data_IF_231385870617
#
_entry.id   IF_231385870617
#
_cell.length_a   1.000
_cell.length_b   1.000
_cell.length_c   1.000
_cell.angle_alpha   90.00
_cell.angle_beta   90.00
_cell.angle_gamma   90.00
#
_symmetry.space_group_name_H-M   'P 1'
#
loop_
_entity.id
_entity.type
_entity.pdbx_description
1 polymer ?
#
# COMPACT_ATOMS: atom_id res chain seq x y z
N UNK A 1 -4.97 -4.48 42.56
CA UNK A 1 -3.68 -4.63 42.04
C UNK A 1 -4.33 -5.18 40.74
N UNK A 2 -4.22 -4.42 39.45
CA UNK A 2 -4.53 -4.72 38.13
C UNK A 2 -4.04 -3.81 37.39
N UNK A 3 -2.89 -3.98 36.66
CA UNK A 3 -1.91 -3.46 36.02
C UNK A 3 -2.60 -2.44 35.39
N UNK A 4 -1.81 -0.98 35.08
CA UNK A 4 -1.87 -0.18 33.98
C UNK A 4 -1.25 -0.68 32.81
N UNK A 5 -2.51 -1.09 31.90
CA UNK A 5 -1.80 -1.60 30.11
C UNK A 5 -2.01 -0.12 29.55
N UNK A 6 -0.87 0.75 29.91
CA UNK A 6 -0.79 2.04 29.15
C UNK A 6 0.34 1.84 28.33
N UNK A 7 -0.16 1.22 26.95
CA UNK A 7 0.91 0.75 25.94
C UNK A 7 0.23 1.39 24.63
N UNK A 8 0.82 2.43 23.89
CA UNK A 8 1.08 2.52 22.39
C UNK A 8 -0.28 2.74 21.52
N UNK A 9 -0.80 4.14 22.17
CA UNK A 9 -1.46 4.64 20.74
C UNK A 9 -0.36 4.36 19.29
N UNK A 10 -0.76 4.34 18.20
CA UNK A 10 0.47 3.76 17.22
C UNK A 10 0.19 5.10 16.37
N UNK A 11 0.97 6.18 16.93
CA UNK A 11 1.09 7.43 15.78
C UNK A 11 1.68 6.88 14.21
N UNK A 12 1.08 6.66 13.31
CA UNK A 12 1.09 6.65 11.79
C UNK A 12 1.21 7.88 10.91
N UNK A 13 2.09 8.95 11.32
CA UNK A 13 2.52 9.92 10.47
C UNK A 13 3.26 9.15 10.13
N UNK A 14 3.26 9.04 8.46
CA UNK A 14 3.99 8.27 7.97
C UNK A 14 5.74 8.34 7.48
N UNK A 15 6.01 7.35 8.35
CA UNK A 15 7.47 6.63 8.03
C UNK A 15 8.17 6.28 6.76
N UNK A 16 6.79 7.15 5.71
CA UNK A 16 7.54 6.20 3.86
C UNK A 16 7.00 7.50 3.68
N UNK A 17 7.39 7.32 2.12
CA UNK A 17 7.27 8.53 0.99
C UNK A 17 6.23 7.68 0.42
N UNK A 18 5.25 8.16 -0.83
CA UNK A 18 5.11 7.51 -1.49
C UNK A 18 4.90 8.55 -3.04
N UNK A 19 5.27 7.65 -4.39
CA UNK A 19 5.25 8.36 -5.19
C UNK A 19 3.84 7.59 -6.37
N UNK A 20 3.48 8.30 -7.23
CA UNK A 20 2.72 8.44 -7.93
C UNK A 20 3.02 8.37 -9.39
N UNK A 21 2.60 7.27 -9.99
CA UNK A 21 3.08 7.71 -11.90
C UNK A 21 2.60 8.93 -12.53
N UNK A 22 3.31 9.43 -13.67
CA UNK A 22 3.14 10.62 -14.43
C UNK A 22 2.17 10.14 -15.50
N UNK A 23 1.07 10.71 -15.14
CA UNK A 23 0.30 9.92 -16.20
C UNK A 23 -1.22 8.92 -15.79
N UNK A 24 -0.94 8.60 -14.62
CA UNK A 24 -1.71 7.65 -14.11
C UNK A 24 -1.40 6.32 -14.55
N UNK A 25 -2.39 5.07 -14.67
CA UNK A 25 -1.89 3.61 -15.33
C UNK A 25 -2.57 3.70 -16.59
N UNK A 26 -2.11 3.07 -17.66
CA UNK A 26 -2.64 3.30 -18.96
C UNK A 26 -4.16 1.79 -19.24
N UNK A 27 -4.26 1.01 -17.70
CA UNK A 27 -4.85 0.21 -17.66
C UNK A 27 -6.26 0.16 -17.02
N UNK A 28 -7.82 0.70 -17.46
CA UNK A 28 -8.90 0.00 -16.54
C UNK A 28 -8.64 -0.08 -15.24
N UNK A 29 -9.41 -0.36 -14.46
CA UNK A 29 -9.44 -0.47 -13.49
C UNK A 29 -8.21 -1.15 -12.51
N UNK A 30 -7.28 -0.53 -13.00
CA UNK A 30 -5.83 -0.61 -11.85
C UNK A 30 -4.75 0.93 -11.67
N UNK A 31 -5.14 0.45 -9.99
CA UNK A 31 -3.83 1.57 -9.15
C UNK A 31 -3.02 1.06 -9.10
N UNK A 32 -1.91 2.00 -9.47
CA UNK A 32 -0.38 2.00 -8.97
C UNK A 32 0.25 2.60 -8.45
N UNK A 33 0.76 2.51 -7.11
CA UNK A 33 1.80 3.60 -6.14
C UNK A 33 2.81 2.66 -6.00
N UNK A 34 4.26 3.55 -5.79
CA UNK A 34 5.71 3.32 -5.15
C UNK A 34 5.23 3.72 -3.93
N UNK A 35 5.96 3.11 -2.78
CA UNK A 35 6.08 3.39 -1.57
C UNK A 35 7.63 3.13 -0.95
N UNK A 36 8.11 3.58 -0.03
CA UNK A 36 9.51 3.86 0.44
C UNK A 36 9.61 4.17 1.65
N UNK A 37 9.76 3.40 2.85
CA UNK A 37 10.22 4.10 4.17
C UNK A 37 11.45 4.23 4.48
N UNK A 38 11.24 5.51 5.22
CA UNK A 38 11.92 6.67 5.96
C UNK A 38 13.26 5.58 6.38
N UNK A 39 14.42 6.09 6.38
CA UNK A 39 15.48 5.56 7.41
C UNK A 39 14.78 5.56 9.00
N UNK A 40 14.94 4.35 9.35
CA UNK A 40 14.27 3.81 10.55
C UNK A 40 12.61 3.78 10.35
N UNK A 41 12.13 3.81 9.53
CA UNK A 41 10.69 3.30 8.74
C UNK A 41 10.22 2.14 9.40
N UNK A 42 9.13 1.58 9.92
CA UNK A 42 8.78 0.30 9.74
C UNK A 42 7.20 -0.23 9.16
N UNK A 43 7.09 -1.09 8.82
CA UNK A 43 5.73 -1.24 8.77
C UNK A 43 5.09 -2.33 9.59
N UNK A 44 3.96 -2.11 10.70
CA UNK A 44 3.04 -2.54 10.64
C UNK A 44 1.47 -2.58 10.87
N UNK A 45 0.64 -2.87 10.42
CA UNK A 45 -0.31 -3.14 9.66
C UNK A 45 -1.04 -4.07 9.60
N UNK A 46 -2.64 -4.21 10.12
CA UNK A 46 -3.38 -5.28 9.61
C UNK A 46 -4.43 -4.65 8.34
N UNK A 47 -4.26 -5.62 7.53
CA UNK A 47 -5.05 -5.29 6.33
C UNK A 47 -6.71 -6.00 5.98
N UNK A 48 -7.42 -4.95 6.02
CA UNK A 48 -8.44 -4.60 6.20
C UNK A 48 -9.15 -5.14 4.92
N UNK A 49 -10.33 -5.76 4.61
CA UNK A 49 -11.24 -5.44 3.54
C UNK A 49 -11.39 -5.02 3.05
N UNK A 50 -11.40 -5.18 1.76
CA UNK A 50 -11.34 -3.86 0.40
C UNK A 50 -12.04 -4.40 -0.85
N UNK A 51 -12.37 -3.38 -1.92
CA UNK A 51 -13.78 -3.96 -2.98
C UNK A 51 -12.28 -4.08 -3.96
N UNK A 52 -10.74 -4.31 -4.04
CA UNK A 52 -9.96 -4.36 -4.84
C UNK A 52 -9.10 -5.73 -4.75
N UNK A 53 -8.66 -5.94 -5.66
CA UNK A 53 -7.19 -7.38 -5.04
C UNK A 53 -5.69 -6.43 -4.78
N UNK A 54 -4.93 -6.19 -4.01
CA UNK A 54 -3.51 -6.06 -4.16
C UNK A 54 -3.08 -6.84 -4.34
N UNK A 55 -1.91 -6.04 -4.96
CA UNK A 55 -0.57 -6.51 -5.31
C UNK A 55 0.58 -5.98 -4.98
N UNK A 56 1.66 -6.47 -4.30
CA UNK A 56 2.68 -5.50 -3.86
C UNK A 56 3.90 -6.57 -4.33
N UNK A 57 4.95 -5.60 -4.54
CA UNK A 57 5.71 -6.09 -5.74
C UNK A 57 6.78 -5.08 -4.56
N UNK A 58 7.88 -5.64 -3.67
CA UNK A 58 8.86 -5.58 -3.11
C UNK A 58 10.27 -5.42 -3.91
N UNK A 59 11.05 -4.28 -3.49
CA UNK A 59 12.06 -4.73 -4.09
C UNK A 59 13.54 -4.28 -3.56
N UNK A 60 14.91 -4.50 -3.20
CA UNK A 60 15.82 -3.79 -2.30
C UNK A 60 15.85 -5.08 -1.46
N UNK A 61 15.59 -4.78 -0.12
CA UNK A 61 16.29 -5.68 1.03
C UNK A 61 14.79 -5.71 1.59
N UNK A 62 13.13 -5.62 0.73
CA UNK A 62 12.39 -5.64 1.08
C UNK A 62 11.76 -7.06 1.80
N UNK A 63 11.39 -7.52 2.88
CA UNK A 63 10.66 -8.28 3.04
C UNK A 63 9.48 -8.42 3.73
N UNK A 64 8.37 -8.64 3.64
CA UNK A 64 7.14 -8.51 4.10
C UNK A 64 6.51 -10.13 5.03
N UNK A 65 6.35 -9.51 6.62
CA UNK A 65 5.85 -10.65 7.45
C UNK A 65 4.88 -10.51 7.95
N UNK A 66 4.19 -11.61 6.79
CA UNK A 66 2.74 -12.02 7.07
C UNK A 66 2.47 -12.49 8.26
N UNK A 67 1.50 -12.46 8.94
CA UNK A 67 0.72 -13.50 9.61
C UNK A 67 -0.79 -13.00 9.51
N UNK A 68 -1.30 -14.60 9.16
CA UNK A 68 -2.58 -14.40 9.31
C UNK A 68 -3.82 -16.00 9.34
N UNK A 69 -4.62 -15.78 8.50
CA UNK A 69 -5.02 -17.64 9.07
C UNK A 69 -4.58 -18.72 8.31
N UNK A 70 -3.68 -18.26 7.34
CA UNK A 70 -2.75 -19.47 6.69
C UNK A 70 -1.48 -19.48 7.30
N UNK A 71 -1.58 -18.71 8.53
CA UNK A 71 -0.07 -18.96 9.30
C UNK A 71 1.36 -17.87 9.04
N UNK A 72 2.53 -18.34 9.39
CA UNK A 72 2.93 -16.85 9.22
C UNK A 72 4.26 -17.20 7.95
N UNK A 73 4.09 -16.38 7.31
CA UNK A 73 4.99 -16.43 5.91
C UNK A 73 6.22 -14.70 6.11
N UNK A 74 7.28 -15.22 4.91
CA UNK A 74 8.17 -13.95 4.61
C UNK A 74 8.31 -14.33 3.33
N UNK A 75 7.63 -13.05 2.80
CA UNK A 75 7.48 -12.50 1.24
C UNK A 75 8.11 -11.09 0.23
N UNK A 76 9.06 -11.49 -0.65
CA UNK A 76 9.29 -10.14 -0.91
C UNK A 76 8.28 -9.50 -1.71
N UNK A 77 7.14 -10.19 -1.94
CA UNK A 77 5.83 -9.48 -2.53
C UNK A 77 4.50 -9.92 -2.34
N UNK A 78 3.46 -10.01 -2.50
CA UNK A 78 2.58 -10.52 -2.19
C UNK A 78 1.16 -10.20 -3.10
N UNK A 79 0.13 -10.94 -2.91
CA UNK A 79 -1.08 -11.03 -3.24
C UNK A 79 -2.33 -11.10 -2.34
N UNK A 80 -3.33 -10.18 -2.19
CA UNK A 80 -4.37 -9.99 -1.52
C UNK A 80 -5.79 -10.14 -1.89
N UNK A 81 -6.43 -11.11 -1.92
CA UNK A 81 -7.67 -10.73 -2.25
C UNK A 81 -8.93 -9.73 -1.73
N UNK A 82 -9.70 -9.41 -1.90
CA UNK A 82 -10.76 -8.46 -0.87
C UNK A 82 -11.09 -8.70 -0.07
N UNK A 83 -10.56 -9.72 0.48
CA UNK A 83 -11.53 -10.24 1.91
C UNK A 83 -10.08 -11.33 2.25
N UNK A 84 -9.24 -10.57 2.51
CA UNK A 84 -7.83 -11.54 3.51
C UNK A 84 -7.84 -12.53 4.50
N UNK A 85 -9.20 -12.21 5.58
CA UNK A 85 -9.03 -12.77 6.99
C UNK A 85 -8.10 -11.74 7.62
N UNK A 86 -8.41 -12.29 9.06
CA UNK A 86 -7.36 -11.62 9.54
C UNK A 86 -5.97 -11.52 9.94
N UNK A 87 -5.51 -10.55 8.58
CA UNK A 87 -4.36 -10.65 8.44
C UNK A 87 -3.18 -9.29 8.83
N UNK A 88 -2.03 -9.24 9.22
CA UNK A 88 -0.82 -8.46 9.84
C UNK A 88 0.11 -8.57 8.90
N UNK A 89 0.83 -7.45 8.96
CA UNK A 89 1.78 -7.03 7.61
C UNK A 89 2.71 -6.22 8.56
N UNK A 90 3.85 -7.22 8.42
CA UNK A 90 4.94 -6.51 9.12
C UNK A 90 6.09 -6.26 8.19
N UNK A 91 6.92 -5.21 7.94
CA UNK A 91 8.44 -5.26 7.56
C UNK A 91 9.02 -4.17 8.14
N UNK A 92 10.52 -4.25 8.11
CA UNK A 92 11.50 -2.71 8.59
C UNK A 92 11.51 -2.34 7.61
N UNK A 93 12.71 -2.11 7.04
CA UNK A 93 12.91 -1.13 5.74
C UNK A 93 11.98 -2.06 4.50
N UNK A 94 11.14 -1.24 3.80
CA UNK A 94 10.49 -1.61 2.73
C UNK A 94 10.60 -0.65 1.28
N UNK A 95 11.06 -1.36 0.16
CA UNK A 95 10.38 -0.11 -0.74
C UNK A 95 9.39 -1.06 -1.89
N UNK A 96 8.32 -0.64 -2.28
CA UNK A 96 7.55 -1.61 -3.14
C UNK A 96 6.69 -0.73 -4.09
N UNK A 97 6.54 -1.77 -5.17
CA UNK A 97 4.91 -1.22 -6.02
C UNK A 97 3.80 -1.98 -5.42
N UNK A 98 3.07 -1.00 -5.57
CA UNK A 98 1.72 -1.36 -5.13
C UNK A 98 0.91 -1.71 -6.58
N UNK A 99 -0.21 -2.15 -6.42
CA UNK A 99 -1.38 -2.96 -7.25
C UNK A 99 -2.29 -2.78 -6.95
N UNK A 100 -3.70 -1.93 -7.26
CA UNK A 100 -4.67 -2.40 -6.89
C UNK A 100 -5.64 -2.28 -8.18
N UNK A 101 -6.21 -3.80 -8.24
CA UNK A 101 -6.63 -4.37 -8.77
C UNK A 101 -8.49 -3.76 -8.60
N UNK A 102 -9.37 -3.65 -9.35
CA UNK A 102 -10.74 -3.90 -9.34
C UNK A 102 -10.93 -5.61 -9.66
N UNK A 103 -12.12 -6.06 -8.93
CA UNK A 103 -12.22 -7.06 -9.20
C UNK A 103 -12.62 -7.98 -10.89
N UNK A 104 -12.72 -6.92 -11.81
CA UNK A 104 -13.17 -7.04 -13.10
C UNK A 104 -11.35 -7.25 -13.60
N UNK A 105 -10.97 -6.49 -13.29
CA UNK A 105 -8.99 -6.19 -14.06
C UNK A 105 -8.35 -7.25 -13.21
N UNK A 106 -8.67 -8.19 -12.26
CA UNK A 106 -8.17 -9.05 -11.44
C UNK A 106 -8.57 -10.05 -11.98
N UNK A 107 -9.64 -10.28 -12.50
CA UNK A 107 -10.41 -11.59 -13.34
C UNK A 107 -9.57 -12.01 -14.96
N UNK A 108 -9.25 -10.58 -14.72
CA UNK A 108 -8.73 -10.15 -16.74
C UNK A 108 -6.99 -10.87 -16.44
N UNK A 109 -6.72 -10.33 -15.18
CA UNK A 109 -4.82 -10.61 -15.33
C UNK A 109 -4.22 -11.51 -14.04
N UNK A 110 -5.13 -11.95 -13.24
CA UNK A 110 -5.04 -13.15 -12.76
C UNK A 110 -4.95 -14.63 -13.46
N UNK A 111 -4.02 -15.60 -13.29
CA UNK A 111 -3.79 -16.92 -14.11
C UNK A 111 -4.91 -17.99 -12.77
N UNK A 112 -5.40 -17.32 -11.97
CA UNK A 112 -6.47 -17.96 -10.90
C UNK A 112 -7.62 -17.23 -10.74
N UNK A 113 -8.64 -18.17 -10.44
CA UNK A 113 -9.81 -17.73 -10.16
C UNK A 113 -9.55 -16.67 -9.17
N UNK A 114 -10.80 -15.71 -9.34
CA UNK A 114 -10.91 -13.92 -8.28
C UNK A 114 -11.87 -15.32 -6.87
N UNK A 115 -12.25 -16.32 -6.91
CA UNK A 115 -12.79 -16.98 -5.74
C UNK A 115 -11.25 -17.35 -4.91
N UNK A 116 -10.54 -18.19 -5.51
CA UNK A 116 -9.68 -18.58 -4.77
C UNK A 116 -8.13 -17.47 -4.00
N UNK A 117 -8.48 -16.59 -4.43
CA UNK A 117 -8.05 -15.44 -3.84
C UNK A 117 -8.82 -15.07 -2.15
N UNK A 118 -9.75 -15.41 -1.75
CA UNK A 118 -10.70 -15.21 -1.02
C UNK A 118 -9.48 -15.65 0.74
N UNK A 119 -9.47 -15.07 1.51
CA UNK A 119 -9.26 -15.82 2.74
C UNK A 119 -7.70 -15.93 2.88
N UNK A 120 -6.81 -15.69 1.77
CA UNK A 120 -5.57 -15.90 1.65
C UNK A 120 -4.54 -14.29 1.29
N UNK A 121 -3.43 -13.79 2.03
CA UNK A 121 -2.44 -13.67 1.16
C UNK A 121 -1.52 -14.44 0.62
N UNK A 122 -0.99 -14.35 -0.42
CA UNK A 122 -0.21 -15.60 -1.11
C UNK A 122 0.74 -14.56 -1.48
N UNK A 123 2.07 -15.56 -2.47
CA UNK A 123 2.67 -14.95 -2.79
C UNK A 123 2.73 -14.70 -4.34
N UNK A 124 3.76 -13.78 -5.43
CA UNK A 124 3.41 -13.56 -6.55
C UNK A 124 3.91 -14.29 -7.36
N UNK A 125 4.52 -16.07 -6.87
CA UNK A 125 4.24 -16.86 -7.91
C UNK A 125 3.17 -17.42 -8.05
N UNK A 126 2.26 -17.66 -6.72
CA UNK A 126 0.93 -18.28 -7.23
C UNK A 126 -0.39 -17.59 -8.08
N UNK A 127 -0.57 -16.47 -8.51
CA UNK A 127 -1.12 -16.00 -9.40
C UNK A 127 -0.67 -15.70 -10.86
N UNK A 128 0.54 -15.29 -10.71
CA UNK A 128 1.40 -14.83 -11.91
C UNK A 128 2.61 -15.08 -12.15
N UNK A 129 2.85 -16.73 -11.57
CA UNK A 129 4.10 -17.30 -11.63
C UNK A 129 5.15 -16.91 -12.00
N UNK A 130 6.07 -17.26 -13.40
CA UNK A 130 7.12 -17.15 -14.01
C UNK A 130 7.03 -15.45 -14.01
N UNK A 131 6.14 -15.35 -15.02
CA UNK A 131 6.05 -13.71 -15.45
C UNK A 131 5.78 -12.53 -14.35
N UNK A 132 5.66 -13.31 -13.31
CA UNK A 132 5.17 -12.25 -11.60
C UNK A 132 6.93 -12.39 -11.32
N UNK A 133 7.22 -13.75 -11.11
CA UNK A 133 8.95 -13.18 -11.02
C UNK A 133 9.88 -12.37 -11.47
N UNK A 134 9.87 -12.56 -12.59
CA UNK A 134 10.60 -11.90 -13.91
C UNK A 134 10.06 -10.33 -13.41
N UNK A 135 8.80 -10.11 -13.38
CA UNK A 135 8.64 -8.66 -13.19
C UNK A 135 9.17 -8.45 -11.92
N UNK A 136 9.04 -8.68 -10.75
CA UNK A 136 9.78 -8.78 -9.76
C UNK A 136 11.34 -8.57 -9.57
N UNK A 137 12.02 -9.17 -10.56
CA UNK A 137 13.26 -9.01 -10.94
C UNK A 137 13.73 -8.27 -11.82
N UNK A 138 13.24 -7.20 -12.43
CA UNK A 138 13.02 -6.28 -13.39
C UNK A 138 12.96 -5.16 -12.69
N UNK A 139 12.09 -4.73 -11.49
CA UNK A 139 11.47 -3.83 -10.84
C UNK A 139 12.50 -3.89 -9.94
N UNK A 140 13.28 -4.64 -9.19
CA UNK A 140 14.19 -4.71 -8.49
C UNK A 140 15.71 -4.02 -9.21
N UNK A 141 15.81 -4.32 -10.32
CA UNK A 141 17.28 -4.10 -11.30
C UNK A 141 16.93 -2.51 -11.90
N UNK A 142 15.44 -1.98 -11.85
CA UNK A 142 15.52 -0.83 -12.37
C UNK A 142 15.89 0.51 -11.54
N UNK A 143 16.78 1.77 -12.76
CA UNK A 143 17.29 2.78 -11.57
C UNK A 143 16.53 3.70 -10.87
N UNK A 144 14.97 3.43 -10.96
CA UNK A 144 13.91 4.72 -10.49
C UNK A 144 12.77 4.52 -10.61
N UNK A 145 11.94 5.12 -9.77
CA UNK A 145 10.48 4.83 -10.39
C UNK A 145 9.81 4.80 -11.84
N UNK A 146 10.20 5.90 -12.71
CA UNK A 146 9.63 5.97 -13.94
C UNK A 146 9.81 4.35 -14.71
N UNK A 147 11.20 4.14 -14.52
CA UNK A 147 11.16 2.91 -14.97
C UNK A 147 10.22 1.87 -14.38
N UNK A 148 10.64 1.03 -13.25
CA UNK A 148 9.53 0.42 -12.32
C UNK A 148 7.57 0.88 -12.82
N UNK A 149 7.75 2.00 -13.09
CA UNK A 149 6.50 1.67 -13.17
C UNK A 149 6.07 1.98 -14.99
N UNK A 150 6.38 2.25 -15.90
CA UNK A 150 6.78 1.91 -17.11
C UNK A 150 7.10 -0.01 -17.35
N UNK A 151 7.60 -0.57 -16.33
CA UNK A 151 7.71 -2.10 -16.58
C UNK A 151 6.73 -2.72 -16.05
N UNK A 152 5.93 -2.20 -15.17
CA UNK A 152 4.04 -2.56 -14.49
C UNK A 152 3.51 -2.12 -15.28
N UNK A 153 3.56 -1.19 -16.16
CA UNK A 153 2.59 -0.92 -17.22
C UNK A 153 2.87 -1.73 -18.33
N UNK A 154 3.50 -1.95 -18.74
CA UNK A 154 3.63 -3.10 -19.77
C UNK A 154 3.65 -4.40 -19.53
N UNK A 155 3.53 -4.67 -18.60
CA UNK A 155 3.26 -6.14 -18.39
C UNK A 155 1.43 -6.66 -17.90
N UNK A 156 1.21 -5.11 -17.75
CA UNK A 156 -0.43 -5.06 -17.20
C UNK A 156 -0.95 -5.18 -18.99
N UNK A 157 0.03 -4.04 -19.97
CA UNK A 157 -0.29 -4.20 -21.19
C UNK A 157 -0.99 -5.46 -21.94
N UNK A 158 0.41 -6.53 -21.68
CA UNK A 158 0.61 -7.63 -22.43
C UNK A 158 -0.34 -8.29 -21.58
N UNK A 159 -0.53 -8.54 -19.93
CA UNK A 159 -1.64 -9.22 -19.81
C UNK A 159 -2.79 -8.74 -20.28
N UNK A 160 -3.10 -7.83 -20.38
CA UNK A 160 -4.79 -7.30 -20.86
C UNK A 160 -4.80 -7.56 -22.27
N UNK A 161 -3.87 -7.76 -23.23
CA UNK A 161 -4.26 -8.02 -24.50
C UNK A 161 -4.41 -9.96 -24.53
N UNK A 162 -4.30 -10.55 -23.43
CA UNK A 162 -4.64 -12.04 -23.62
C UNK A 162 -5.70 -12.22 -22.63
N UNK A 163 -6.07 -11.22 -21.78
CA UNK A 163 -7.00 -11.74 -20.76
C UNK A 163 -8.58 -11.72 -21.23
N UNK A 164 -9.39 -12.83 -20.73
CA UNK A 164 -10.53 -13.02 -20.58
C UNK A 164 -11.65 -11.76 -20.16
N UNK A 165 -12.62 -11.73 -21.23
CA UNK A 165 -13.44 -10.23 -21.26
C UNK A 165 -14.71 -10.89 -20.21
N UNK A 166 -14.73 -10.27 -19.02
CA UNK A 166 -15.72 -10.16 -18.20
C UNK A 166 -16.76 -9.73 -19.05
N UNK A 167 -18.42 -10.98 -18.54
CA UNK A 167 -19.65 -10.38 -19.52
C UNK A 167 -19.89 -9.44 -19.03
N UNK A 168 -20.00 -8.43 -19.94
CA UNK A 168 -20.75 -7.32 -19.88
C UNK A 168 -21.99 -6.50 -18.72
N UNK A 169 -22.99 -8.00 -18.51
CA UNK A 169 -23.90 -7.63 -17.58
C UNK A 169 -23.15 -8.06 -15.47
N UNK A 170 -21.70 -8.48 -15.66
CA UNK A 170 -21.10 -8.71 -14.53
C UNK A 170 -20.49 -7.32 -14.03
N UNK A 171 -19.86 -6.74 -14.99
CA UNK A 171 -19.35 -5.28 -15.18
C UNK A 171 -19.91 -4.15 -14.99
N UNK A 172 -21.38 -4.20 -15.17
CA UNK A 172 -22.36 -3.38 -15.35
C UNK A 172 -23.07 -3.69 -14.20
N UNK A 173 -23.47 -4.31 -13.19
CA UNK A 173 -23.81 -5.25 -11.94
C UNK A 173 -22.22 -4.42 -10.84
N UNK A 174 -21.13 -4.46 -11.07
CA UNK A 174 -19.81 -3.90 -10.49
C UNK A 174 -20.13 -2.86 -10.59
N UNK A 175 -20.21 -2.21 -11.50
CA UNK A 175 -20.26 -0.87 -11.75
C UNK A 175 -21.21 -0.17 -10.64
N UNK A 176 -22.76 -0.44 -11.45
CA UNK A 176 -23.78 -0.02 -10.51
C UNK A 176 -23.27 -0.40 -8.73
N UNK A 177 -22.71 -1.38 -8.05
CA UNK A 177 -23.03 -1.50 -6.73
C UNK A 177 -21.49 -0.09 -6.68
N UNK A 178 -20.62 -0.41 -7.45
CA UNK A 178 -19.33 0.86 -6.64
C UNK A 178 -20.26 2.28 -6.82
N UNK A 179 -20.74 3.09 -7.99
CA UNK A 179 -21.21 3.83 -8.22
C UNK A 179 -22.04 4.01 -7.29
N UNK A 180 -23.03 3.07 -6.93
CA UNK A 180 -24.20 3.19 -5.49
C UNK A 180 -23.65 3.02 -4.16
N UNK A 181 -22.03 2.87 -4.05
CA UNK A 181 -21.64 2.95 -2.58
C UNK A 181 -22.31 1.52 -2.12
N UNK A 182 -22.30 0.57 -2.73
CA UNK A 182 -23.20 -0.74 -2.29
C UNK A 182 -24.24 -0.76 -1.82
N UNK A 183 -25.16 0.53 -2.40
CA UNK A 183 -26.93 0.78 -1.57
C UNK A 183 -27.61 0.21 -3.11
N UNK A 184 -27.61 -1.47 -3.52
CA UNK A 184 -27.87 -1.81 -4.30
C UNK A 184 -28.94 -2.52 -4.09
N UNK A 185 -30.03 -2.88 -4.67
CA UNK A 185 -30.43 -4.50 -4.66
C UNK A 185 -30.23 -5.33 -5.36
N UNK A 186 -30.07 -6.83 -5.09
CA UNK A 186 -29.76 -7.32 -6.06
C UNK A 186 -30.89 -7.90 -6.87
N UNK A 187 -31.66 -7.59 -6.55
CA UNK A 187 -33.37 -7.91 -7.63
C UNK A 187 -33.07 -6.83 -8.42
N UNK A 188 -32.97 -5.73 -8.46
CA UNK A 188 -32.90 -4.64 -9.47
C UNK A 188 -32.21 -4.83 -10.33
N UNK A 189 -30.69 -5.29 -10.10
CA UNK A 189 -29.04 -5.39 -10.77
C UNK A 189 -29.90 -6.88 -11.56
N UNK A 190 -30.28 -8.10 -11.40
CA UNK A 190 -30.64 -8.73 -12.42
C UNK A 190 -31.87 -8.41 -12.99
N UNK A 191 -32.59 -7.63 -12.54
CA UNK A 191 -33.71 -7.12 -13.48
C UNK A 191 -33.20 -6.58 -15.07
N UNK A 192 -32.11 -5.53 -14.56
CA UNK A 192 -31.44 -4.67 -15.04
C UNK A 192 -30.93 -5.06 -16.59
N UNK A 193 -30.08 -6.46 -16.01
CA UNK A 193 -29.83 -6.93 -16.73
C UNK A 193 -30.09 -8.31 -17.67
N UNK A 194 -31.53 -8.33 -17.36
CA UNK A 194 -32.39 -10.03 -17.88
C UNK A 194 -32.16 -10.47 -17.47
N UNK A 195 -31.84 -10.84 -16.28
CA UNK A 195 -31.23 -12.24 -15.67
C UNK A 195 -31.94 -12.89 -14.89
N UNK A 196 -31.80 -13.94 -14.82
CA UNK A 196 -32.62 -14.70 -13.20
C UNK A 196 -31.69 -14.23 -12.06
N UNK A 197 -31.98 -14.22 -10.87
CA UNK A 197 -30.96 -14.29 -9.31
C UNK A 197 -30.15 -14.73 -9.44
N UNK A 198 -30.29 -16.28 -9.62
CA UNK A 198 -29.63 -17.32 -9.59
C UNK A 198 -27.96 -17.46 -10.45
N UNK A 199 -28.68 -16.67 -12.11
CA UNK A 199 -27.95 -16.55 -13.12
C UNK A 199 -27.15 -15.43 -12.53
N UNK A 200 -27.54 -14.36 -12.05
CA UNK A 200 -26.49 -13.29 -11.77
C UNK A 200 -25.37 -13.53 -10.57
N UNK A 201 -26.34 -14.58 -9.23
CA UNK A 201 -24.95 -15.53 -8.51
C UNK A 201 -24.34 -15.91 -8.94
N UNK A 202 -24.43 -16.88 -9.73
CA UNK A 202 -23.39 -18.07 -10.64
C UNK A 202 -22.53 -16.88 -11.24
N UNK A 203 -22.59 -16.16 -12.40
CA UNK A 203 -21.61 -15.14 -12.75
C UNK A 203 -21.16 -14.80 -12.48
N UNK A 204 -21.55 -13.80 -11.65
CA UNK A 204 -21.18 -12.55 -10.67
C UNK A 204 -19.88 -13.21 -9.89
N UNK A 205 -20.31 -14.40 -8.87
CA UNK A 205 -19.61 -15.10 -8.12
C UNK A 205 -18.18 -15.45 -8.94
N UNK A 206 -18.36 -15.91 -10.19
CA UNK A 206 -17.41 -16.40 -10.96
C UNK A 206 -15.93 -15.75 -11.30
N UNK A 207 -16.74 -14.75 -11.50
CA UNK A 207 -15.92 -13.18 -12.16
C UNK A 207 -15.27 -12.65 -11.44
N UNK A 208 -16.03 -12.58 -9.94
CA UNK A 208 -15.76 -11.28 -8.77
C UNK A 208 -14.75 -12.00 -8.06
N UNK A 209 -15.20 -13.10 -7.41
CA UNK A 209 -14.94 -13.88 -6.80
C UNK A 209 -15.58 -13.89 -5.56
N UNK A 210 -16.73 -12.82 -5.29
CA UNK A 210 -17.39 -12.18 -4.51
C UNK A 210 -18.95 -12.40 -4.91
N UNK A 211 -20.11 -12.66 -4.06
CA UNK A 211 -21.42 -12.78 -4.58
C UNK A 211 -21.91 -11.33 -4.61
N UNK A 212 -22.92 -11.16 -4.99
CA UNK A 212 -23.44 -9.92 -5.11
C UNK A 212 -23.75 -9.19 -4.11
N UNK A 213 -24.30 -9.68 -3.34
CA UNK A 213 -24.91 -9.22 -2.00
C UNK A 213 -23.57 -8.76 -1.05
N UNK A 214 -22.80 -9.76 -0.99
CA UNK A 214 -21.48 -9.76 -0.46
C UNK A 214 -20.57 -8.56 -0.98
N UNK A 215 -20.03 -8.60 -2.29
CA UNK A 215 -19.51 -7.03 -3.38
C UNK A 215 -20.37 -5.68 -2.49
N UNK A 216 -21.60 -5.93 -2.32
CA UNK A 216 -21.91 -4.89 -2.21
C UNK A 216 -21.77 -4.07 -0.47
N UNK A 217 -21.79 -5.49 -0.13
CA UNK A 217 -21.27 -4.89 1.71
C UNK A 217 -20.00 -4.61 1.52
N UNK A 218 -19.31 -5.47 1.00
CA UNK A 218 -17.95 -5.14 1.22
C UNK A 218 -17.58 -3.46 0.75
N UNK A 219 -17.91 -2.82 -0.51
CA UNK A 219 -18.70 -1.61 -0.65
C UNK A 219 -18.80 -0.87 0.23
N UNK A 220 -19.82 -1.24 0.92
CA UNK A 220 -20.25 -0.34 1.67
C UNK A 220 -19.39 0.07 3.25
N UNK A 221 -19.15 -1.35 3.95
CA UNK A 221 -18.37 -1.35 5.03
C UNK A 221 -16.53 -0.60 4.04
N UNK A 222 -16.28 -1.23 3.44
CA UNK A 222 -15.40 0.23 2.89
C UNK A 222 -14.76 1.69 2.54
N UNK A 223 -16.31 2.07 2.73
CA UNK A 223 -17.10 3.58 2.38
C UNK A 223 -16.64 4.04 4.02
N UNK A 224 -17.70 3.04 5.08
CA UNK A 224 -17.70 3.17 6.23
C UNK A 224 -16.33 3.50 6.94
N UNK A 225 -15.53 2.50 7.16
CA UNK A 225 -14.23 2.40 7.29
C UNK A 225 -13.43 3.66 7.21
N UNK A 226 -13.19 3.95 5.93
CA UNK A 226 -12.90 5.08 5.67
C UNK A 226 -13.41 6.91 6.06
N UNK A 227 -14.34 6.60 6.58
CA UNK A 227 -15.24 8.02 7.09
C UNK A 227 -15.06 7.67 8.78
N UNK A 228 -14.91 6.69 9.41
CA UNK A 228 -14.48 6.44 10.45
C UNK A 228 -13.17 6.78 10.89
N UNK A 229 -12.42 6.07 10.14
CA UNK A 229 -10.67 6.45 10.15
C UNK A 229 -10.29 8.20 9.76
N UNK A 230 -11.30 8.26 9.17
CA UNK A 230 -11.33 10.38 8.71
C UNK A 230 -11.90 10.70 10.04
N UNK A 231 -11.90 10.04 11.08
CA UNK A 231 -12.53 10.81 12.27
C UNK A 231 -14.16 11.08 12.34
N UNK A 232 -15.33 10.93 11.43
CA UNK A 232 -16.19 10.63 11.70
C UNK A 232 -17.18 10.10 12.61
N UNK A 233 -18.04 10.56 13.30
CA UNK A 233 -18.81 9.68 14.37
C UNK A 233 -19.41 8.35 14.17
N UNK A 234 -19.64 7.58 14.46
CA UNK A 234 -20.16 6.12 13.92
C UNK A 234 -21.86 6.52 13.69
N UNK A 235 -22.49 7.43 14.00
CA UNK A 235 -23.48 7.70 13.99
C UNK A 235 -23.86 8.36 12.65
N UNK A 236 -22.59 9.20 12.61
CA UNK A 236 -23.15 9.57 10.99
C UNK A 236 -22.41 9.08 10.12
N UNK A 237 -21.22 8.01 10.17
CA UNK A 237 -20.94 7.02 9.31
C UNK A 237 -21.85 6.17 8.73
N UNK A 238 -22.59 5.79 10.47
CA UNK A 238 -23.89 4.70 9.44
C UNK A 238 -24.76 5.58 8.81
N UNK A 239 -25.15 6.80 9.02
CA UNK A 239 -26.28 7.43 8.42
C UNK A 239 -25.60 7.48 6.60
N UNK A 240 -24.35 7.92 6.34
CA UNK A 240 -23.87 8.67 5.30
C UNK A 240 -23.83 7.48 4.27
N UNK A 241 -23.04 6.28 4.63
CA UNK A 241 -23.05 4.88 4.15
C UNK A 241 -24.13 4.22 4.18
N UNK A 242 -25.51 4.34 4.35
CA UNK A 242 -26.63 3.99 4.23
C UNK A 242 -27.32 2.70 5.00
N UNK A 243 -26.50 2.42 6.19
CA UNK A 243 -26.94 1.65 7.26
C UNK A 243 -28.00 2.23 7.71
N UNK A 244 -28.72 1.00 8.38
CA UNK A 244 -30.30 1.52 8.93
C UNK A 244 -30.14 2.44 10.74
N UNK A 245 -28.99 1.66 11.32
CA UNK A 245 -28.60 2.30 12.36
C UNK A 245 -27.53 2.00 12.72
N UNK A 246 -26.75 2.57 13.96
CA UNK A 246 -25.05 2.34 14.41
C UNK A 246 -25.12 0.51 14.82
N UNK A 247 -26.02 -0.34 15.06
CA UNK A 247 -26.35 -1.61 15.42
C UNK A 247 -25.66 -2.40 13.96
N UNK A 248 -26.68 -1.79 13.17
CA UNK A 248 -26.12 -2.24 11.27
C UNK A 248 -24.64 -2.36 11.03
N UNK A 249 -24.11 -1.00 11.04
CA UNK A 249 -22.99 -0.85 10.99
C UNK A 249 -21.84 -1.49 11.96
N UNK A 250 -22.22 -1.55 13.45
CA UNK A 250 -21.53 -2.45 13.48
C UNK A 250 -21.53 -4.12 13.89
N UNK A 251 -22.42 -4.57 13.33
CA UNK A 251 -22.98 -5.73 12.97
C UNK A 251 -21.86 -6.29 11.97
N UNK A 252 -21.91 -5.67 10.34
CA UNK A 252 -20.87 -5.80 9.50
C UNK A 252 -20.03 -5.40 9.86
N UNK A 253 -19.33 -3.86 10.54
CA UNK A 253 -17.79 -4.30 10.69
C UNK A 253 -17.17 -5.69 11.85
N UNK A 254 -17.90 -5.98 12.45
CA UNK A 254 -17.32 -7.15 13.26
C UNK A 254 -17.06 -8.01 11.78
N UNK A 255 -18.32 -8.27 11.20
CA UNK A 255 -18.48 -9.26 10.47
C UNK A 255 -16.98 -9.48 9.39
N UNK A 256 -16.32 -8.47 8.94
CA UNK A 256 -15.23 -8.01 7.95
C UNK A 256 -14.11 -8.02 8.85
N UNK A 257 -13.54 -7.48 10.20
CA UNK A 257 -12.48 -7.05 10.44
C UNK A 257 -12.26 -8.06 11.72
N UNK A 258 -13.36 -8.53 12.51
CA UNK A 258 -13.55 -9.25 13.98
C UNK A 258 -13.49 -7.91 15.00
N UNK A 259 -13.63 -6.86 14.86
CA UNK A 259 -13.50 -5.85 15.83
C UNK A 259 -14.32 -4.62 15.98
N UNK A 260 -14.40 -3.85 16.82
CA UNK A 260 -15.81 -3.16 16.99
C UNK A 260 -15.22 -1.74 15.93
N UNK A 261 -16.20 -0.89 15.35
CA UNK A 261 -15.64 0.25 15.16
C UNK A 261 -14.49 1.10 15.65
N UNK A 262 -14.93 1.57 16.75
CA UNK A 262 -13.63 1.90 17.76
C UNK A 262 -12.50 1.28 17.63
N UNK A 263 -12.41 0.52 17.93
CA UNK A 263 -11.35 -0.54 17.75
C UNK A 263 -10.33 -0.21 16.68
N UNK A 264 -11.63 -0.35 15.18
CA UNK A 264 -11.12 -0.16 13.93
C UNK A 264 -10.07 0.81 14.05
N UNK A 265 -10.59 2.38 14.54
CA UNK A 265 -9.84 4.04 13.91
C UNK A 265 -8.72 3.71 14.99
N UNK A 266 -8.22 2.87 15.29
CA UNK A 266 -7.24 3.04 16.49
C UNK A 266 -5.85 2.01 16.06
N UNK A 267 -6.60 0.91 14.95
CA UNK A 267 -5.78 0.08 14.30
C UNK A 267 -4.81 0.77 13.44
N UNK A 268 -3.65 0.64 13.20
CA UNK A 268 -2.76 0.69 12.15
C UNK A 268 -3.22 -0.23 11.12
N UNK A 269 -3.46 0.38 10.04
CA UNK A 269 -4.33 -0.84 9.00
C UNK A 269 -3.86 -0.36 7.44
N UNK A 270 -4.14 -1.22 6.41
CA UNK A 270 -3.88 -1.02 4.81
C UNK A 270 -4.70 0.42 4.42
N UNK A 271 -5.95 0.43 4.82
CA UNK A 271 -6.31 2.17 4.86
C UNK A 271 -5.69 3.24 5.38
N UNK A 272 -4.73 3.01 6.12
CA UNK A 272 -3.73 4.17 6.48
C UNK A 272 -3.15 4.44 5.13
N UNK A 273 -2.57 3.14 4.47
CA UNK A 273 -1.97 3.79 3.03
C UNK A 273 -2.85 4.08 1.97
N UNK A 274 -4.09 4.48 2.04
CA UNK A 274 -5.15 4.53 0.82
C UNK A 274 -4.88 6.15 0.38
N UNK A 275 -3.61 6.26 -0.23
CA UNK A 275 -4.08 7.33 -1.58
C UNK A 275 -5.62 7.29 -2.00
N UNK A 276 -5.99 8.30 -1.57
CA UNK A 276 -7.49 8.67 -2.68
C UNK A 276 -7.37 8.36 -4.06
N UNK A 277 -7.49 7.02 -4.53
CA UNK A 277 -7.66 6.70 -5.84
C UNK A 277 -9.26 5.72 -5.98
N UNK A 278 -9.90 6.33 -6.11
CA UNK A 278 -11.22 5.60 -6.30
C UNK A 278 -11.15 4.74 -7.72
N UNK A 279 -11.03 3.22 -7.47
CA UNK A 279 -10.66 2.00 -8.42
C UNK A 279 -11.27 1.83 -9.29
N UNK A 280 -12.61 2.84 -9.07
CA UNK A 280 -14.04 2.49 -10.79
C UNK A 280 -14.57 3.77 -10.46
N UNK A 281 -13.99 4.99 -9.94
CA UNK A 281 -14.31 6.36 -10.92
C UNK A 281 -15.46 7.26 -9.26
N UNK A 282 -14.44 7.91 -8.77
CA UNK A 282 -14.99 9.63 -8.35
C UNK A 282 -13.52 10.19 -8.45
N UNK A 283 -13.38 11.32 -8.47
CA UNK A 283 -12.24 12.50 -7.84
C UNK A 283 -11.76 12.35 -6.75
N UNK A 284 -11.17 12.40 -6.10
CA UNK A 284 -9.85 12.61 -5.24
C UNK A 284 -10.44 13.52 -4.18
N UNK A 285 -11.18 13.56 -2.53
CA UNK A 285 -11.14 14.71 -2.47
C UNK A 285 -10.38 14.47 -0.92
N UNK A 286 -9.18 14.52 -1.50
CA UNK A 286 -7.98 15.72 -0.58
C UNK A 286 -6.69 15.87 -1.59
N UNK A 287 -6.21 16.91 -1.34
CA UNK A 287 -4.98 17.28 -1.62
C UNK A 287 -3.67 16.01 -1.54
N UNK A 288 -3.07 15.59 -1.80
CA UNK A 288 -1.75 14.79 -1.64
C UNK A 288 -0.96 16.33 -1.85
N UNK A 289 0.20 16.01 -0.89
CA UNK A 289 0.86 16.99 -0.61
C UNK A 289 1.75 16.63 -2.04
N UNK A 290 2.15 16.93 -3.23
CA UNK A 290 2.63 17.44 -3.99
C UNK A 290 3.60 17.36 -4.20
N UNK A 291 5.04 16.62 -4.01
CA UNK A 291 6.27 16.78 -3.95
C UNK A 291 6.48 16.80 -5.38
N UNK A 292 6.96 17.71 -5.99
CA UNK A 292 7.39 18.11 -7.29
C UNK A 292 8.67 17.92 -7.38
N UNK A 293 8.88 16.73 -7.98
CA UNK A 293 10.75 16.87 -8.41
C UNK A 293 11.16 16.99 -9.55
N UNK A 294 10.85 18.53 -9.81
CA UNK A 294 11.61 19.46 -10.80
C UNK A 294 13.19 18.95 -11.13
N UNK A 295 12.69 18.27 -12.47
CA UNK A 295 13.96 18.45 -13.40
C UNK A 295 14.76 19.26 -13.10
N UNK A 296 16.29 19.69 -12.64
CA UNK A 296 16.97 20.46 -13.48
C UNK A 296 18.77 19.69 -13.55
N UNK A 297 19.13 19.34 -14.98
CA UNK A 297 20.17 19.04 -15.18
C UNK A 297 21.19 19.64 -14.39
N UNK A 298 22.67 19.09 -14.30
CA UNK A 298 23.95 19.93 -14.08
C UNK A 298 24.31 20.63 -15.05
N UNK A 299 25.50 21.48 -14.61
CA UNK A 299 26.95 21.47 -15.41
C UNK A 299 27.45 22.97 -14.39
N UNK A 300 28.94 22.79 -14.55
CA UNK A 300 29.88 23.24 -14.18
C UNK A 300 30.36 24.95 -13.14
N UNK A 301 31.11 24.67 -12.51
CA UNK A 301 32.23 25.13 -11.52
C UNK A 301 32.56 26.87 -12.09
N UNK A 302 32.44 27.75 -11.96
CA UNK A 302 34.00 28.87 -12.19
C UNK A 302 34.24 29.62 -11.15
N UNK A 303 36.05 29.40 -10.99
CA UNK A 303 36.48 30.33 -9.81
C UNK A 303 36.41 32.08 -10.31
N UNK A 304 36.10 32.57 -9.20
CA UNK A 304 36.64 34.01 -9.28
C UNK A 304 37.23 34.32 -7.96
N UNK A 305 38.23 35.06 -8.20
CA UNK A 305 39.25 35.81 -6.60
C UNK A 305 38.23 37.22 -6.25
N UNK A 306 38.47 37.73 -4.90
CA UNK A 306 38.78 38.87 -4.70
C UNK A 306 39.85 39.20 -3.66
N UNK A 307 40.63 39.74 -3.53
CA UNK A 307 41.56 40.23 -2.37
C UNK A 307 41.51 41.16 -1.61
N UNK A 308 41.85 41.41 -0.43
CA UNK A 308 41.49 41.88 0.73
C UNK A 308 41.98 43.53 0.80
N UNK A 309 41.33 43.57 1.87
CA UNK A 309 41.58 44.65 2.78
C UNK A 309 42.06 44.86 4.22
N UNK A 310 43.29 44.96 4.33
CA UNK A 310 44.00 45.67 6.00
C UNK A 310 43.97 46.98 7.16
N UNK A 311 43.53 47.03 7.72
CA UNK A 311 45.08 48.09 8.40
C UNK A 311 45.42 47.04 9.65
N UNK A 312 46.91 47.76 9.69
CA UNK A 312 47.72 46.99 10.24
C UNK A 312 47.65 47.74 12.33
N UNK A 313 48.02 46.97 12.97
CA UNK A 313 49.22 47.47 14.31
C UNK A 313 49.51 46.87 14.90
N UNK A 314 51.22 46.52 15.05
CA UNK A 314 51.91 45.94 15.94
C UNK A 314 52.82 47.05 16.65
N UNK A 315 53.49 47.14 17.98
CA UNK A 315 54.15 45.17 18.00
C UNK A 315 54.03 45.45 19.84
N UNK A 316 54.58 44.27 20.38
CA UNK A 316 55.91 44.55 21.22
C UNK A 316 56.34 42.83 21.58
N UNK A 317 57.68 42.93 21.66
CA UNK A 317 58.06 41.54 22.13
C UNK A 317 58.51 41.36 23.81
N UNK A 318 59.49 40.34 24.47
CA UNK A 318 59.59 38.82 23.90
C UNK A 318 59.92 37.93 24.86
N UNK A 319 60.28 37.18 25.20
CA UNK A 319 60.71 36.31 26.26
C UNK A 319 60.78 34.00 25.76
N UNK A 320 61.36 34.20 25.59
CA UNK A 320 62.53 32.98 26.29
C UNK A 320 62.09 31.71 26.10
N UNK A 321 63.13 30.56 25.90
CA UNK A 321 62.49 29.08 26.04
C UNK A 321 63.73 29.08 27.27
N UNK A 322 63.83 27.94 27.63
CA UNK A 322 63.89 26.19 27.14
C UNK A 322 63.59 25.09 27.93
N UNK A 323 63.79 24.15 27.17
CA UNK A 323 64.69 22.71 27.51
C UNK A 323 63.40 21.91 28.75
N UNK A 324 63.75 20.40 28.60
CA UNK A 324 64.21 19.42 28.00
C UNK A 324 63.70 17.90 28.27
N UNK A 325 63.54 16.81 27.67
CA UNK A 325 64.33 15.43 27.77
C UNK A 325 63.24 15.09 28.63
N UNK A 326 63.31 13.17 28.05
CA UNK A 326 62.68 12.12 28.94
C UNK A 326 61.85 11.26 27.67
N UNK A 327 62.28 10.59 27.03
CA UNK A 327 63.13 9.25 26.45
C UNK A 327 61.88 8.27 26.80
N UNK A 328 62.14 7.05 26.02
CA UNK A 328 61.83 5.85 25.62
C UNK A 328 60.45 5.75 26.14
N UNK A 329 60.08 4.75 25.05
CA UNK A 329 59.99 3.08 24.34
C UNK A 329 60.08 2.21 25.66
N UNK A 330 59.36 1.31 25.22
CA UNK A 330 59.49 0.03 24.42
C UNK A 330 58.73 -1.23 25.12
N UNK A 331 57.93 -1.68 23.83
CA UNK A 331 57.55 -3.29 23.78
C UNK A 331 56.45 -3.84 24.87
N UNK A 332 56.08 -4.66 23.91
CA UNK A 332 55.56 -5.51 23.01
C UNK A 332 55.04 -7.04 23.39
N UNK A 333 54.40 -7.69 23.21
CA UNK A 333 53.59 -9.42 23.09
C UNK A 333 52.46 -9.66 22.89
N UNK A 334 52.59 -10.56 21.77
CA UNK A 334 51.11 -11.26 21.60
C UNK A 334 50.70 -12.56 22.09
N UNK A 335 50.21 -12.77 22.20
CA UNK A 335 49.37 -14.29 22.76
C UNK A 335 48.51 -14.62 22.06
N UNK A 336 48.54 -15.95 21.46
CA UNK A 336 47.55 -16.83 21.06
C UNK A 336 46.85 -17.70 21.74
N UNK A 337 45.99 -18.36 21.90
CA UNK A 337 45.64 -19.74 22.46
C UNK A 337 44.57 -19.37 23.89
N UNK A 338 43.02 -19.78 24.02
CA UNK A 338 42.99 -21.12 23.78
C UNK A 338 40.84 -21.09 23.01
#
# INVERSE_FOLDING_TARGET
>A
MYGDDSEGGGDLEGGWDTVLPVGGTAVRGVHVAGYRSHPGGRLDMRVLPQPFVTVVLGFGDTLLHIEGGSGRAALPGLVAGPVPGPTRIRSGRFSCVELRLSPLAAYAFMDTAPADLQGAVTGLQEPWGAPGRRLGERIAGAGGWPERFALVDRFLVERAARAPTADAEVAASWAAIVARQGRVRIGDLAAACGWSRKRLWARFTAQVGLTPKRAAMLVRFHGAARRLRAGADVAEAALACGYVDQSHLHREVREFTGCTPGALVRLATSADVDVDVDVDGDAPARAAHRVDIGTHPGTQATHLAKQPTQPAKQPTHPGQAPDSSGSAATHLAKGKTQ
#
